data_IF_108829687407
#
_entry.id   IF_108829687407
#
_cell.length_a   1.000
_cell.length_b   1.000
_cell.length_c   1.000
_cell.angle_alpha   90.00
_cell.angle_beta   90.00
_cell.angle_gamma   90.00
#
_symmetry.space_group_name_H-M   'P 1'
#
loop_
_entity.id
_entity.type
_entity.pdbx_description
1 polymer ?
#
# COMPACT_ATOMS: atom_id res chain seq x y z
N UNK A 1 9.27 21.84 -9.93
CA UNK A 1 10.42 20.17 -10.35
C UNK A 1 10.65 19.98 -8.83
N UNK A 2 10.76 18.87 -8.63
CA UNK A 2 11.20 18.29 -7.06
C UNK A 2 12.84 18.75 -7.40
N UNK A 3 13.37 18.90 -6.13
CA UNK A 3 14.78 19.25 -5.94
C UNK A 3 15.78 17.81 -6.25
N UNK A 4 16.96 17.81 -6.96
CA UNK A 4 17.63 16.29 -6.98
C UNK A 4 18.60 16.37 -5.63
N UNK A 5 18.33 15.20 -5.14
CA UNK A 5 19.32 14.80 -3.86
C UNK A 5 20.99 14.96 -4.65
N UNK A 6 22.01 14.97 -3.71
CA UNK A 6 23.61 15.01 -3.75
C UNK A 6 23.61 13.09 -3.66
N UNK A 7 24.44 13.03 -4.52
CA UNK A 7 24.68 11.39 -4.31
C UNK A 7 24.97 11.16 -3.05
N UNK A 8 26.04 11.94 -2.68
CA UNK A 8 26.36 11.80 -0.95
C UNK A 8 25.19 11.59 0.12
N UNK A 9 24.13 12.06 -0.50
CA UNK A 9 22.55 12.27 0.75
C UNK A 9 21.63 10.54 0.09
N UNK A 10 21.90 10.37 -1.52
CA UNK A 10 21.12 9.24 -1.44
C UNK A 10 21.67 7.78 -0.81
N UNK A 11 23.63 7.90 -0.80
CA UNK A 11 24.00 7.00 0.10
C UNK A 11 23.98 6.72 1.56
N UNK A 12 23.30 7.82 2.26
CA UNK A 12 23.24 7.80 3.42
C UNK A 12 21.42 6.95 4.43
N UNK A 13 21.69 5.50 3.69
CA UNK A 13 20.43 4.58 4.04
C UNK A 13 20.60 4.68 5.46
N UNK A 14 19.48 4.76 6.29
CA UNK A 14 19.29 4.35 7.97
C UNK A 14 18.15 3.21 7.38
N UNK A 15 19.10 2.14 8.15
CA UNK A 15 18.01 0.74 8.73
C UNK A 15 17.83 0.78 9.83
N UNK A 16 17.81 1.58 10.72
CA UNK A 16 17.11 1.48 11.87
C UNK A 16 15.67 1.62 12.06
N UNK A 17 15.07 0.78 12.26
CA UNK A 17 13.16 1.30 12.32
C UNK A 17 12.62 2.09 13.36
N UNK A 18 11.42 2.43 12.88
CA UNK A 18 10.57 3.53 13.44
C UNK A 18 10.11 2.96 14.61
N UNK A 19 10.36 3.86 15.72
CA UNK A 19 9.95 3.31 16.88
C UNK A 19 8.43 2.82 16.96
N UNK A 20 7.54 3.92 16.63
CA UNK A 20 6.14 3.36 16.00
C UNK A 20 5.98 2.19 15.04
N UNK A 21 4.80 1.35 15.47
CA UNK A 21 4.34 0.39 14.78
C UNK A 21 3.65 0.78 13.48
N UNK A 22 4.06 0.06 12.18
CA UNK A 22 4.25 0.03 10.82
C UNK A 22 2.94 0.78 10.55
N UNK A 23 1.72 0.10 11.15
CA UNK A 23 0.60 0.57 11.11
C UNK A 23 -0.31 1.95 11.17
N UNK A 24 0.60 2.70 12.08
CA UNK A 24 0.50 3.98 12.71
C UNK A 24 1.67 5.20 12.00
N UNK A 25 2.42 4.25 10.86
CA UNK A 25 3.29 5.64 10.45
C UNK A 25 2.74 5.77 8.97
N UNK A 26 2.09 7.31 8.72
CA UNK A 26 1.90 7.59 7.59
C UNK A 26 2.66 7.27 6.64
N UNK A 27 2.40 7.20 4.90
CA UNK A 27 3.24 7.37 3.95
C UNK A 27 3.73 9.26 3.66
N UNK A 28 4.90 8.96 3.27
CA UNK A 28 5.01 10.27 2.99
C UNK A 28 4.86 10.39 1.64
N UNK A 29 4.45 11.45 0.99
CA UNK A 29 4.17 11.78 -0.68
C UNK A 29 4.93 12.94 -0.96
N UNK A 30 6.61 12.83 -1.55
CA UNK A 30 7.42 13.28 -1.63
C UNK A 30 7.30 13.35 -2.96
N UNK A 31 7.26 15.41 -3.39
CA UNK A 31 7.53 15.40 -5.04
C UNK A 31 8.27 14.65 -5.26
N UNK A 32 7.77 14.36 -6.80
CA UNK A 32 8.70 12.99 -7.45
C UNK A 32 8.62 11.89 -6.81
N UNK A 33 8.20 11.39 -6.38
CA UNK A 33 7.73 9.88 -6.09
C UNK A 33 6.46 9.69 -5.88
N UNK A 34 5.97 9.90 -6.86
CA UNK A 34 4.46 9.67 -7.06
C UNK A 34 3.65 9.74 -8.68
N UNK A 35 3.01 9.30 -9.32
CA UNK A 35 2.08 9.74 -10.20
C UNK A 35 1.33 9.86 -10.31
N UNK A 36 0.66 11.12 -10.90
CA UNK A 36 -0.68 12.03 -10.64
C UNK A 36 -1.39 10.89 -11.60
N UNK A 37 -3.06 11.30 -11.40
CA UNK A 37 -3.82 11.29 -11.84
C UNK A 37 -4.23 11.69 -13.03
N UNK A 38 -4.30 10.90 -14.68
CA UNK A 38 -4.69 11.45 -15.57
C UNK A 38 -6.42 12.65 -15.34
N UNK A 39 -5.69 13.92 -16.26
CA UNK A 39 -6.86 14.56 -16.63
C UNK A 39 -8.37 13.69 -16.85
N UNK A 40 -9.84 14.29 -15.65
CA UNK A 40 -10.96 13.69 -16.36
C UNK A 40 -11.03 13.50 -18.01
N UNK A 41 -10.33 14.56 -18.61
CA UNK A 41 -11.30 14.38 -19.91
C UNK A 41 -10.38 12.91 -20.77
N UNK A 42 -9.78 12.88 -20.65
CA UNK A 42 -8.66 11.58 -21.09
C UNK A 42 -9.45 10.18 -20.33
N UNK A 43 -9.61 9.96 -18.93
CA UNK A 43 -10.40 9.05 -18.47
C UNK A 43 -11.62 8.95 -19.34
N UNK A 44 -12.35 9.88 -19.74
CA UNK A 44 -13.85 9.86 -20.29
C UNK A 44 -13.93 9.36 -21.33
N UNK A 45 -12.89 9.76 -22.36
CA UNK A 45 -12.38 9.21 -24.12
C UNK A 45 -11.97 7.79 -23.73
N UNK A 46 -11.34 7.00 -22.89
CA UNK A 46 -11.28 5.14 -22.52
C UNK A 46 -12.40 5.31 -21.69
N UNK A 47 -13.83 5.82 -21.59
CA UNK A 47 -14.70 5.21 -20.66
C UNK A 47 -13.80 4.24 -19.25
N UNK A 48 -13.53 5.32 -18.67
CA UNK A 48 -12.70 4.77 -17.57
C UNK A 48 -13.72 4.48 -16.36
N UNK A 49 -13.66 3.91 -15.87
CA UNK A 49 -14.41 4.02 -13.93
C UNK A 49 -14.40 4.98 -13.33
N UNK A 50 -15.33 5.85 -13.48
CA UNK A 50 -15.34 7.07 -12.28
C UNK A 50 -14.26 7.89 -12.72
N UNK A 51 -14.15 8.48 -13.89
CA UNK A 51 -13.59 9.89 -14.28
C UNK A 51 -13.33 10.89 -13.03
N UNK A 52 -12.50 11.88 -12.73
CA UNK A 52 -12.30 12.44 -11.53
C UNK A 52 -11.34 13.38 -11.49
N UNK A 53 -11.37 14.23 -10.99
CA UNK A 53 -10.34 15.62 -10.69
C UNK A 53 -9.82 15.39 -9.82
N UNK A 54 -8.61 15.15 -9.22
CA UNK A 54 -8.00 14.72 -8.09
C UNK A 54 -6.38 15.04 -8.17
N UNK A 55 -5.15 14.76 -7.15
CA UNK A 55 -3.90 14.80 -6.79
C UNK A 55 -3.78 14.04 -5.97
N UNK A 56 -2.60 13.27 -6.11
CA UNK A 56 -2.32 12.27 -4.86
C UNK A 56 -1.92 13.12 -3.46
N UNK A 57 -1.32 14.33 -3.50
CA UNK A 57 -1.24 15.52 -2.90
C UNK A 57 -2.41 15.78 -2.29
N UNK A 58 -3.57 16.03 -3.05
CA UNK A 58 -5.27 16.15 -2.13
C UNK A 58 -5.40 15.55 -0.84
N UNK A 59 -6.25 16.03 0.12
CA UNK A 59 -6.72 15.49 1.35
C UNK A 59 -7.82 14.65 1.11
N UNK A 60 -8.44 15.61 0.16
CA UNK A 60 -10.03 14.41 -0.39
C UNK A 60 -9.81 13.72 -1.87
N UNK A 61 -9.14 12.52 -2.08
CA UNK A 61 -9.24 11.82 -3.40
C UNK A 61 -10.61 11.67 -4.36
N UNK A 62 -11.77 12.18 -3.65
CA UNK A 62 -13.19 12.03 -3.63
C UNK A 62 -13.81 10.69 -4.19
N UNK A 63 -13.64 9.89 -3.59
CA UNK A 63 -13.40 8.22 -3.49
C UNK A 63 -15.26 7.81 -4.28
N UNK A 64 -15.64 7.24 -5.07
CA UNK A 64 -16.93 6.85 -4.77
C UNK A 64 -17.77 6.16 -4.05
N UNK A 65 -18.99 6.77 -3.68
CA UNK A 65 -19.68 6.79 -2.21
C UNK A 65 -19.04 4.82 -1.50
N UNK A 66 -19.51 3.77 -2.63
CA UNK A 66 -19.00 2.92 -2.41
C UNK A 66 -18.06 2.23 -2.54
N UNK A 67 -16.90 3.03 -2.52
CA UNK A 67 -15.25 2.72 -2.81
C UNK A 67 -15.46 1.56 -1.93
N UNK A 68 -15.59 1.38 -0.81
CA UNK A 68 -14.89 0.24 0.73
C UNK A 68 -15.56 -1.05 -0.40
N UNK A 69 -17.02 -0.88 -0.72
CA UNK A 69 -17.55 -2.15 -1.13
C UNK A 69 -16.98 -2.80 -2.55
N UNK A 70 -16.13 -2.22 -3.18
CA UNK A 70 -15.25 -2.21 -5.14
C UNK A 70 -14.30 -2.63 -4.57
N UNK A 71 -13.53 -2.33 -3.33
CA UNK A 71 -12.16 -2.81 -3.16
C UNK A 71 -12.49 -4.13 -2.42
N UNK A 72 -13.37 -4.26 -0.76
CA UNK A 72 -13.52 -5.99 -0.38
C UNK A 72 -14.17 -7.01 -1.30
N UNK A 73 -15.08 -6.62 -2.55
CA UNK A 73 -15.47 -7.43 -3.49
C UNK A 73 -14.53 -7.60 -4.38
N UNK A 74 -13.49 -6.95 -4.90
CA UNK A 74 -12.21 -7.27 -5.62
C UNK A 74 -11.51 -7.90 -5.38
N UNK A 75 -11.13 -8.04 -3.62
CA UNK A 75 -10.24 -8.94 -3.11
C UNK A 75 -10.99 -9.94 -2.66
N UNK A 76 -12.23 -10.36 -2.20
CA UNK A 76 -12.75 -11.44 -2.15
C UNK A 76 -12.95 -12.18 -3.60
N UNK A 77 -13.20 -11.55 -5.17
CA UNK A 77 -13.11 -12.06 -6.19
C UNK A 77 -11.91 -12.80 -6.70
N UNK A 78 -10.48 -12.39 -5.92
CA UNK A 78 -9.27 -12.16 -6.42
C UNK A 78 -9.32 -13.71 -5.73
N UNK A 79 -9.21 -13.53 -4.20
CA UNK A 79 -9.56 -14.92 -3.32
C UNK A 79 -9.77 -16.28 -3.85
N UNK A 80 -11.33 -15.96 -4.55
CA UNK A 80 -11.71 -17.19 -4.66
C UNK A 80 -11.08 -17.77 -6.07
N UNK A 81 -10.57 -16.53 -6.76
CA UNK A 81 -9.92 -17.13 -8.07
C UNK A 81 -8.65 -17.56 -7.80
N UNK A 82 -7.49 -17.21 -7.36
CA UNK A 82 -6.58 -17.51 -7.29
C UNK A 82 -6.39 -18.15 -6.13
N UNK A 83 -6.07 -19.45 -5.66
CA UNK A 83 -5.61 -20.02 -4.59
C UNK A 83 -3.92 -19.27 -4.38
N UNK A 84 -3.07 -19.34 -5.06
CA UNK A 84 -2.02 -18.83 -4.78
C UNK A 84 -1.79 -17.64 -4.10
N UNK A 85 -2.72 -16.82 -4.20
CA UNK A 85 -2.93 -15.56 -3.40
C UNK A 85 -3.15 -15.86 -1.77
N UNK A 86 -4.50 -16.17 -1.69
CA UNK A 86 -4.50 -17.19 -0.50
C UNK A 86 -3.71 -17.74 -0.10
N UNK A 87 -2.86 -18.56 -0.41
CA UNK A 87 -1.81 -19.24 0.05
C UNK A 87 -0.54 -18.34 0.70
N UNK A 88 -0.10 -17.62 -0.35
CA UNK A 88 0.76 -16.46 0.05
C UNK A 88 0.45 -15.63 1.35
N UNK A 89 -0.67 -15.67 1.20
CA UNK A 89 -1.67 -14.57 2.33
C UNK A 89 -1.59 -14.95 3.65
N UNK A 90 -1.47 -16.93 3.59
CA UNK A 90 -1.81 -17.76 5.12
C UNK A 90 -0.69 -18.21 5.70
N UNK A 91 0.55 -18.77 4.37
CA UNK A 91 1.65 -19.24 5.03
C UNK A 91 3.22 -18.29 5.12
N UNK A 92 2.69 -16.85 5.24
CA UNK A 92 3.67 -16.32 5.20
C UNK A 92 4.40 -15.99 6.87
N UNK A 93 5.40 -16.73 7.17
CA UNK A 93 5.89 -16.87 8.54
C UNK A 93 6.35 -15.57 8.90
N UNK A 94 6.53 -14.41 8.33
CA UNK A 94 7.14 -13.08 8.52
C UNK A 94 8.61 -13.33 8.68
N UNK A 95 9.71 -14.36 8.02
CA UNK A 95 10.99 -14.36 8.32
C UNK A 95 11.67 -13.39 7.81
N UNK A 96 11.65 -12.16 7.47
CA UNK A 96 12.37 -11.20 6.56
C UNK A 96 13.45 -11.44 5.74
N UNK A 97 13.37 -13.02 4.82
CA UNK A 97 14.30 -13.50 4.16
C UNK A 97 14.06 -12.89 2.82
N UNK A 98 13.48 -11.91 2.62
CA UNK A 98 13.13 -11.18 1.62
C UNK A 98 13.97 -9.82 1.09
N UNK A 99 14.08 -9.63 2.01
CA UNK A 99 14.33 -8.48 2.96
C UNK A 99 15.74 -7.62 1.83
N UNK A 100 16.61 -8.61 2.64
CA UNK A 100 18.09 -8.35 1.73
C UNK A 100 18.11 -8.33 0.51
N UNK A 101 16.91 -9.16 -0.45
CA UNK A 101 17.22 -8.93 -1.82
C UNK A 101 16.36 -7.71 -2.46
N UNK A 102 15.53 -7.02 -1.79
CA UNK A 102 14.64 -5.71 -1.91
C UNK A 102 15.33 -4.68 -2.31
N UNK A 103 15.67 -4.16 -3.46
CA UNK A 103 16.47 -2.86 -3.82
C UNK A 103 15.36 -2.04 -3.71
N UNK A 104 14.91 -1.83 -3.26
CA UNK A 104 14.05 -0.20 -2.54
C UNK A 104 14.14 -0.27 -1.66
N UNK A 105 13.85 -1.63 -0.38
CA UNK A 105 14.33 -1.83 1.14
C UNK A 105 15.67 -1.12 1.59
N UNK A 106 16.63 -1.87 0.24
CA UNK A 106 17.85 -1.66 0.49
C UNK A 106 18.00 0.45 0.48
N UNK A 107 17.53 0.56 -0.86
CA UNK A 107 17.58 1.68 -1.20
C UNK A 107 16.95 3.06 0.01
N UNK A 108 16.04 2.55 0.42
CA UNK A 108 15.37 3.50 1.22
C UNK A 108 15.67 3.21 2.81
N UNK A 109 15.64 2.26 3.10
CA UNK A 109 15.69 1.61 4.67
C UNK A 109 14.60 1.51 5.34
N UNK A 110 13.01 1.82 4.89
CA UNK A 110 11.67 1.41 5.00
C UNK A 110 11.55 -0.19 5.01
N UNK A 111 10.98 -0.03 6.24
CA UNK A 111 10.72 -1.38 6.51
C UNK A 111 9.18 -1.97 5.79
N UNK A 112 8.02 -1.08 5.15
CA UNK A 112 7.26 -1.04 4.61
C UNK A 112 7.46 -1.44 2.98
N UNK A 113 8.87 -1.40 2.17
CA UNK A 113 9.39 -1.59 1.33
C UNK A 113 10.05 -3.01 0.99
N UNK A 114 9.93 -3.42 1.99
CA UNK A 114 9.85 -4.92 1.86
C UNK A 114 9.12 -6.05 1.71
N UNK A 115 9.38 -7.10 1.05
CA UNK A 115 8.16 -7.60 0.08
C UNK A 115 7.21 -8.64 1.41
N UNK A 116 7.68 -8.36 2.10
CA UNK A 116 7.13 -9.44 3.26
C UNK A 116 6.11 -8.48 4.19
N UNK A 117 6.49 -6.78 4.09
CA UNK A 117 5.95 -5.62 4.66
C UNK A 117 4.46 -5.72 3.76
N UNK A 118 5.40 -4.96 2.31
CA UNK A 118 4.10 -4.49 1.48
C UNK A 118 3.00 -5.70 1.31
N UNK A 119 3.52 -6.89 1.39
CA UNK A 119 2.22 -7.90 1.46
C UNK A 119 1.49 -7.84 2.53
N UNK A 120 2.18 -7.11 4.23
CA UNK A 120 0.87 -7.33 4.93
C UNK A 120 0.14 -5.90 5.39
N UNK A 121 0.76 -4.78 3.98
CA UNK A 121 -0.38 -3.71 4.03
C UNK A 121 -1.18 -4.31 3.11
N UNK A 122 -1.82 -5.39 2.29
CA UNK A 122 -2.61 -5.96 2.04
C UNK A 122 -3.52 -6.55 2.90
N UNK A 123 -2.75 -7.68 3.59
CA UNK A 123 -3.03 -8.64 4.68
C UNK A 123 -3.85 -8.42 5.41
N UNK A 124 -3.53 -7.25 5.58
CA UNK A 124 -4.25 -6.71 7.06
C UNK A 124 -5.53 -6.37 6.93
N UNK A 125 -5.74 -6.29 5.85
CA UNK A 125 -7.38 -6.03 5.60
C UNK A 125 -7.60 -7.44 4.92
N UNK A 126 -6.93 -8.09 4.55
CA UNK A 126 -7.61 -9.25 4.68
C UNK A 126 -7.73 -10.04 5.59
N UNK A 127 -6.75 -9.85 7.07
CA UNK A 127 -7.10 -10.48 8.06
C UNK A 127 -8.31 -10.04 8.67
N UNK A 128 -8.82 -8.39 8.47
CA UNK A 128 -9.49 -7.99 9.36
C UNK A 128 -10.98 -8.30 8.46
N UNK A 129 -11.26 -8.64 7.11
CA UNK A 129 -12.39 -8.96 6.72
C UNK A 129 -13.30 -10.42 6.33
N UNK A 130 -11.58 -11.06 6.17
CA UNK A 130 -12.02 -12.53 5.91
C UNK A 130 -11.62 -13.78 6.72
N UNK A 131 -11.24 -13.15 7.76
CA UNK A 131 -10.47 -14.13 8.85
C UNK A 131 -11.62 -14.47 10.04
N UNK A 132 -11.88 -15.53 10.63
CA UNK A 132 -12.13 -15.20 12.15
C UNK A 132 -11.30 -14.44 12.94
N UNK A 133 -10.28 -14.51 13.10
CA UNK A 133 -9.39 -14.51 14.20
C UNK A 133 -9.38 -12.92 14.31
N UNK A 134 -8.77 -12.40 12.99
CA UNK A 134 -8.69 -10.88 12.54
C UNK A 134 -9.86 -9.75 12.90
N UNK A 135 -11.06 -10.67 12.94
CA UNK A 135 -12.32 -9.68 12.98
C UNK A 135 -12.63 -9.71 14.79
N UNK A 136 -11.99 -10.81 15.31
CA UNK A 136 -12.08 -11.00 17.03
C UNK A 136 -10.66 -9.93 17.84
N UNK A 137 -9.73 -10.04 17.05
CA UNK A 137 -8.41 -9.49 17.49
C UNK A 137 -8.04 -8.39 17.40
N UNK A 138 -8.64 -8.22 16.23
CA UNK A 138 -8.25 -6.69 15.16
C UNK A 138 -6.57 -6.66 15.34
N UNK A 139 -6.32 -5.51 15.72
CA UNK A 139 -4.87 -5.11 15.32
C UNK A 139 -3.99 -6.14 16.29
N UNK A 140 -4.13 -6.74 17.11
CA UNK A 140 -3.08 -7.33 18.01
C UNK A 140 -3.20 -8.80 17.00
N UNK A 141 -3.85 -9.51 16.35
CA UNK A 141 -3.95 -10.07 15.00
C UNK A 141 -3.38 -9.69 14.15
N UNK A 142 -2.90 -8.36 13.87
CA UNK A 142 -2.04 -7.76 12.60
C UNK A 142 -3.03 -7.47 11.66
N UNK A 143 -4.50 -6.84 12.20
CA UNK A 143 -5.44 -6.59 11.37
C UNK A 143 -5.89 -5.17 11.47
N UNK A 144 -6.49 -4.40 10.23
CA UNK A 144 -6.71 -3.05 10.13
C UNK A 144 -8.12 -2.92 9.63
N UNK A 145 -8.48 -2.31 9.99
CA UNK A 145 -10.21 -1.29 8.88
C UNK A 145 -9.30 -0.81 7.50
N UNK A 146 -10.05 -1.40 6.43
CA UNK A 146 -9.88 -0.19 5.52
C UNK A 146 -10.54 1.04 5.28
N UNK A 147 -9.66 1.92 5.36
CA UNK A 147 -9.96 3.43 5.11
C UNK A 147 -9.34 4.03 4.20
N UNK A 148 -9.49 5.37 4.12
CA UNK A 148 -8.91 5.80 3.33
C UNK A 148 -7.75 6.13 3.36
N UNK A 149 -6.67 6.43 4.31
CA UNK A 149 -5.41 6.95 4.79
C UNK A 149 -4.90 4.90 3.91
N UNK A 150 -5.51 3.87 4.38
CA UNK A 150 -4.68 2.77 4.22
C UNK A 150 -4.89 2.48 2.52
N UNK A 151 -6.02 3.13 1.61
CA UNK A 151 -5.95 3.12 0.05
C UNK A 151 -4.85 3.99 -0.16
N UNK A 152 -4.39 5.41 0.42
CA UNK A 152 -3.46 5.72 0.01
C UNK A 152 -2.31 5.79 0.15
N UNK A 153 -2.25 4.74 1.29
CA UNK A 153 -0.50 3.95 1.85
C UNK A 153 -0.79 2.82 0.97
N UNK A 154 -1.53 2.27 0.52
CA UNK A 154 -1.61 1.50 -0.46
C UNK A 154 -1.19 1.71 -1.89
N UNK A 155 -1.67 3.06 -2.15
CA UNK A 155 -1.23 3.42 -3.63
C UNK A 155 -0.02 3.74 -3.76
N UNK A 156 0.75 4.62 -2.54
CA UNK A 156 2.12 4.80 -2.16
C UNK A 156 3.04 3.57 -2.44
N UNK A 157 2.91 2.60 -1.57
CA UNK A 157 3.71 1.71 -1.77
C UNK A 157 3.72 1.04 -2.78
N UNK A 158 2.44 0.33 -3.22
CA UNK A 158 2.36 -0.48 -4.53
C UNK A 158 2.86 0.28 -5.71
N UNK A 159 3.12 1.88 -5.67
CA UNK A 159 3.31 2.45 -6.91
C UNK A 159 4.93 3.01 -7.38
N UNK A 160 5.31 2.51 -5.51
CA UNK A 160 6.88 2.75 -6.25
C UNK A 160 7.80 2.76 -6.53
N UNK A 161 7.84 1.03 -6.86
CA UNK A 161 8.32 -0.13 -7.44
C UNK A 161 8.24 0.05 -8.73
N UNK A 162 7.53 0.33 -9.44
CA UNK A 162 7.00 0.47 -11.34
C UNK A 162 8.05 1.55 -11.68
#
# INVERSE_FOLDING_TARGET
MAKLPKPQDLAKVNYQPPAKGWMHVKPEFRPGTYVNAAQPKWLEMVNYPYPRAWSVTDEDWKLPPDWKEIILQGMEDRLKRFRSLKLFFDICVRCGACADKCHFYLGTGDPKNMPVMRAELLRSVYKRYFKPAGKILGELAGARDLTEDVIKEWFSYLHQCT
#
